data_IF_870834287487
#
_entry.id   IF_870834287487
#
_cell.length_a   1.000
_cell.length_b   1.000
_cell.length_c   1.000
_cell.angle_alpha   90.00
_cell.angle_beta   90.00
_cell.angle_gamma   90.00
#
_symmetry.space_group_name_H-M   'P 1'
#
loop_
_entity.id
_entity.type
_entity.pdbx_description
1 polymer ?
#
# COMPACT_ATOMS: atom_id res chain seq x y z
N UNK A 1 8.43 14.32 -5.60
CA UNK A 1 9.28 13.48 -5.39
C UNK A 1 9.06 12.84 -3.65
N UNK A 2 8.77 11.38 -3.75
CA UNK A 2 8.51 10.89 -2.65
C UNK A 2 9.54 10.60 -1.60
N UNK A 3 9.38 11.40 -0.14
CA UNK A 3 10.44 11.08 0.45
C UNK A 3 10.87 10.43 1.20
N UNK A 4 11.51 9.27 0.24
CA UNK A 4 11.66 8.18 1.09
C UNK A 4 12.24 8.86 2.70
N UNK A 5 12.22 8.30 3.67
CA UNK A 5 12.57 8.17 4.87
C UNK A 5 13.30 7.05 5.36
N UNK A 6 14.38 7.45 5.30
CA UNK A 6 15.48 5.90 5.42
C UNK A 6 15.76 6.29 6.95
N UNK A 7 15.04 5.11 7.80
CA UNK A 7 15.02 5.61 9.60
C UNK A 7 15.04 3.80 9.95
N UNK A 8 15.66 3.69 10.71
CA UNK A 8 15.83 2.25 11.36
C UNK A 8 14.31 2.04 12.23
N UNK A 9 14.08 0.58 12.31
CA UNK A 9 12.64 0.63 12.87
C UNK A 9 12.72 0.92 14.52
N UNK A 10 14.34 0.61 14.99
CA UNK A 10 14.23 1.47 16.50
C UNK A 10 13.79 2.51 17.05
N UNK A 11 13.77 3.98 15.51
CA UNK A 11 13.65 4.90 16.05
C UNK A 11 12.41 5.34 15.99
N UNK A 12 11.64 4.61 15.24
CA UNK A 12 9.91 5.52 15.18
C UNK A 12 9.16 4.30 16.32
N UNK A 13 10.27 3.23 16.39
CA UNK A 13 9.77 2.25 18.00
C UNK A 13 9.90 2.78 19.38
N UNK A 14 10.90 3.60 19.72
CA UNK A 14 11.47 4.86 20.38
C UNK A 14 10.32 5.53 20.78
N UNK A 15 9.96 6.26 19.62
CA UNK A 15 9.28 7.70 19.78
C UNK A 15 7.35 7.16 19.79
N UNK A 16 7.52 5.81 20.13
CA UNK A 16 5.85 5.32 19.86
C UNK A 16 4.99 5.91 20.75
N UNK A 17 5.52 5.87 21.69
CA UNK A 17 4.62 6.72 23.15
C UNK A 17 3.55 8.27 22.50
N UNK A 18 4.81 8.70 22.03
CA UNK A 18 4.35 9.90 21.50
C UNK A 18 3.12 9.89 20.01
N UNK A 19 2.72 9.00 19.54
CA UNK A 19 1.55 8.03 18.71
C UNK A 19 0.38 7.90 19.61
N UNK A 20 0.61 7.00 20.32
CA UNK A 20 -0.34 6.16 21.25
C UNK A 20 -0.80 6.65 22.72
N UNK A 21 0.27 8.27 22.59
CA UNK A 21 -0.94 9.29 23.34
C UNK A 21 -2.03 9.80 23.30
N UNK A 22 -2.68 9.64 22.24
CA UNK A 22 -4.01 9.88 21.59
C UNK A 22 -5.37 9.48 22.01
N UNK A 23 -6.17 9.50 21.83
CA UNK A 23 -7.34 8.71 21.73
C UNK A 23 -7.71 8.53 20.48
N UNK A 24 -6.81 8.32 19.67
CA UNK A 24 -6.80 7.59 18.23
C UNK A 24 -6.68 7.06 17.55
N UNK A 25 -6.94 5.93 16.97
CA UNK A 25 -6.82 4.70 16.30
C UNK A 25 -5.27 4.70 15.72
N UNK A 26 -3.86 4.17 15.80
CA UNK A 26 -3.00 4.45 15.24
C UNK A 26 -2.45 2.81 14.92
N UNK A 27 -2.35 3.48 13.54
CA UNK A 27 -1.92 2.38 12.46
C UNK A 27 -0.58 1.84 12.82
N UNK A 28 0.46 1.18 11.79
CA UNK A 28 1.65 0.68 12.05
C UNK A 28 2.02 1.72 10.93
N UNK A 29 4.10 2.00 11.01
CA UNK A 29 4.52 2.62 10.07
C UNK A 29 4.12 1.76 8.58
N UNK A 30 4.08 2.28 7.71
CA UNK A 30 3.94 1.81 6.49
C UNK A 30 5.40 1.49 5.45
N UNK A 31 6.36 0.88 5.55
CA UNK A 31 7.86 0.65 4.77
C UNK A 31 7.10 0.06 2.85
N UNK A 32 8.36 0.97 2.72
CA UNK A 32 8.26 0.73 1.09
C UNK A 32 7.70 -0.90 0.63
N UNK A 33 8.74 -2.16 1.62
CA UNK A 33 8.24 -3.22 1.04
C UNK A 33 7.99 -3.96 2.48
N UNK A 34 7.02 -4.88 2.68
CA UNK A 34 6.97 -5.61 3.53
C UNK A 34 6.84 -7.52 3.38
N UNK A 35 8.42 -7.44 3.45
CA UNK A 35 8.13 -9.20 3.08
C UNK A 35 8.25 -10.04 4.12
N UNK A 36 7.51 -9.59 5.38
CA UNK A 36 6.93 -10.51 6.35
C UNK A 36 8.73 -11.64 7.02
N UNK A 37 9.95 -11.19 6.24
CA UNK A 37 10.84 -11.94 6.90
C UNK A 37 11.21 -12.13 8.08
N UNK A 38 12.31 -12.26 9.38
CA UNK A 38 13.67 -12.32 9.77
C UNK A 38 13.98 -10.59 9.27
N UNK A 39 14.26 -9.59 9.54
CA UNK A 39 15.14 -8.56 9.62
C UNK A 39 14.29 -7.39 8.72
N UNK A 40 12.78 -8.00 8.49
CA UNK A 40 11.81 -6.93 7.43
C UNK A 40 12.03 -6.12 8.76
N UNK A 41 11.68 -4.55 7.92
CA UNK A 41 11.80 -3.35 9.14
C UNK A 41 10.57 -3.56 9.82
N UNK A 42 9.13 -3.72 8.82
CA UNK A 42 7.97 -3.96 10.04
C UNK A 42 7.63 -4.93 10.64
N UNK A 43 8.33 -5.83 11.12
CA UNK A 43 8.70 -6.75 11.92
C UNK A 43 9.36 -6.69 12.91
N UNK A 44 10.63 -6.20 12.70
CA UNK A 44 11.20 -5.38 14.22
C UNK A 44 10.62 -4.43 14.24
N UNK A 45 9.80 -3.42 13.90
CA UNK A 45 9.07 -2.43 14.81
C UNK A 45 7.94 -3.07 15.25
N UNK A 46 7.22 -4.00 14.70
CA UNK A 46 6.37 -4.68 15.36
C UNK A 46 6.62 -5.16 17.07
N UNK A 47 7.83 -5.99 16.85
CA UNK A 47 8.45 -6.54 17.67
C UNK A 47 8.92 -5.77 18.82
N UNK A 48 9.49 -4.77 18.61
CA UNK A 48 10.15 -3.49 19.53
C UNK A 48 8.79 -2.93 20.43
N UNK A 49 7.66 -2.90 19.43
CA UNK A 49 6.51 -1.77 19.84
C UNK A 49 5.91 -3.23 20.68
N UNK A 50 5.37 -4.35 20.65
CA UNK A 50 5.10 -4.97 21.89
C UNK A 50 5.60 -5.88 22.83
N UNK A 51 7.25 -5.42 22.70
CA UNK A 51 8.23 -5.55 23.76
C UNK A 51 7.91 -4.64 24.93
N UNK A 52 7.66 -3.39 24.38
CA UNK A 52 7.17 -2.18 25.15
C UNK A 52 5.75 -2.52 25.64
N UNK A 53 5.07 -2.84 25.55
CA UNK A 53 3.66 -3.08 25.69
C UNK A 53 2.91 -2.04 25.12
N UNK A 54 3.33 -1.41 23.91
CA UNK A 54 2.73 -0.50 23.26
C UNK A 54 1.65 -0.91 22.39
N UNK A 55 0.63 0.10 22.24
CA UNK A 55 -0.61 -0.68 21.23
C UNK A 55 -0.17 -0.38 19.55
N UNK A 56 -0.56 -1.39 18.73
CA UNK A 56 -0.73 -1.14 17.11
C UNK A 56 -2.40 -1.42 16.83
N UNK A 57 -2.82 -0.41 16.55
CA UNK A 57 -4.30 -1.01 16.02
C UNK A 57 -4.57 -1.64 14.96
N UNK A 58 -3.94 -1.39 13.86
CA UNK A 58 -4.02 -1.49 12.21
C UNK A 58 -2.43 -1.42 11.63
N UNK A 59 -2.30 -2.88 10.85
CA UNK A 59 -1.19 -2.82 9.94
C UNK A 59 -1.76 -1.90 8.64
N UNK A 60 -0.37 -1.09 8.36
CA UNK A 60 -1.17 -0.29 6.98
C UNK A 60 0.18 -0.79 6.21
N UNK A 61 -0.26 -1.02 4.99
CA UNK A 61 0.86 -1.37 3.93
C UNK A 61 0.38 -0.36 2.07
N UNK A 62 2.17 -0.48 1.85
CA UNK A 62 1.46 -0.75 0.82
C UNK A 62 2.03 -2.06 -0.62
N UNK A 63 1.09 -1.77 -1.71
CA UNK A 63 1.15 -3.09 -2.55
C UNK A 63 1.28 -2.64 -4.10
N UNK A 64 2.61 -2.91 -4.97
CA UNK A 64 2.72 -2.51 -6.17
C UNK A 64 2.80 -3.97 -6.78
N UNK A 65 1.77 -4.03 -7.62
CA UNK A 65 1.93 -5.30 -8.43
C UNK A 65 2.58 -4.78 -10.18
N UNK A 66 3.48 -5.87 -10.11
CA UNK A 66 4.43 -6.00 -11.28
C UNK A 66 4.12 -6.80 -12.47
N UNK A 67 3.21 -7.66 -11.95
CA UNK A 67 2.86 -8.25 -12.59
C UNK A 67 1.95 -8.33 -14.47
N UNK A 68 2.15 -7.12 -15.35
CA UNK A 68 1.05 -6.43 -16.03
C UNK A 68 0.70 -7.34 -17.19
N UNK A 69 1.38 -8.40 -17.39
CA UNK A 69 0.39 -9.27 -18.50
C UNK A 69 -0.34 -10.23 -17.29
N UNK A 70 -0.78 -10.66 -16.34
CA UNK A 70 -1.51 -11.09 -15.83
C UNK A 70 -2.05 -10.70 -14.69
N UNK A 71 -2.83 -9.71 -14.80
CA UNK A 71 -3.67 -9.34 -13.93
C UNK A 71 -4.76 -10.05 -12.68
N UNK A 72 -4.65 -11.51 -12.79
CA UNK A 72 -5.63 -12.13 -12.40
C UNK A 72 -4.36 -12.56 -11.22
N UNK A 73 -3.01 -12.84 -11.77
CA UNK A 73 -1.92 -12.97 -10.80
C UNK A 73 -1.68 -12.21 -10.10
N UNK A 74 -1.64 -11.10 -10.62
CA UNK A 74 -1.56 -9.69 -9.73
C UNK A 74 -2.17 -9.79 -8.35
N UNK A 75 -3.66 -9.65 -8.98
CA UNK A 75 -4.74 -9.53 -7.70
C UNK A 75 -4.77 -10.80 -6.72
N UNK A 76 -4.30 -12.33 -6.94
CA UNK A 76 -4.06 -13.63 -6.50
C UNK A 76 -2.74 -13.36 -5.51
N UNK A 77 -1.80 -12.66 -6.05
CA UNK A 77 -0.59 -12.15 -5.06
C UNK A 77 -0.92 -11.27 -3.83
N UNK A 78 -1.37 -10.13 -4.53
CA UNK A 78 -2.25 -9.16 -3.66
C UNK A 78 -2.67 -9.77 -2.31
N UNK A 79 -3.87 -10.74 -2.80
CA UNK A 79 -4.81 -11.29 -1.75
C UNK A 79 -3.56 -12.19 -0.86
N UNK A 80 -2.90 -12.84 -1.28
CA UNK A 80 -1.94 -13.62 -0.41
C UNK A 80 -0.88 -12.52 0.35
N UNK A 81 -0.53 -11.81 -0.36
CA UNK A 81 0.05 -10.55 0.31
C UNK A 81 -0.53 -10.57 1.71
N UNK A 82 -1.40 -9.79 1.50
CA UNK A 82 -2.57 -9.50 2.72
C UNK A 82 -2.61 -10.67 3.41
N UNK A 83 -3.30 -11.55 3.11
CA UNK A 83 -3.39 -13.04 4.18
C UNK A 83 -2.11 -13.07 5.13
N UNK A 84 -1.31 -13.16 4.29
CA UNK A 84 0.28 -13.16 5.29
C UNK A 84 0.57 -12.58 6.54
N UNK A 85 0.22 -11.36 6.16
CA UNK A 85 0.40 -10.05 7.02
C UNK A 85 -0.77 -10.30 8.38
N UNK A 86 -1.71 -10.49 7.87
CA UNK A 86 -3.05 -10.73 8.68
C UNK A 86 -3.21 -11.70 9.41
N UNK A 87 -2.16 -13.39 9.19
CA UNK A 87 -2.14 -14.05 9.86
C UNK A 87 -0.40 -14.02 10.60
N UNK A 88 0.19 -13.11 10.33
CA UNK A 88 1.35 -12.55 11.05
C UNK A 88 0.89 -11.43 12.60
N UNK A 89 0.42 -10.68 12.04
CA UNK A 89 0.03 -9.50 13.12
C UNK A 89 -1.44 -9.53 13.52
N UNK A 90 -2.21 -10.72 13.04
CA UNK A 90 -3.87 -10.93 13.63
C UNK A 90 -4.21 -9.34 14.05
N UNK A 91 -4.20 -8.49 13.08
CA UNK A 91 -4.55 -7.00 13.73
C UNK A 91 -5.48 -6.88 12.12
N UNK A 92 -6.62 -6.09 12.01
CA UNK A 92 -6.84 -5.44 10.92
C UNK A 92 -5.58 -4.67 9.76
N UNK A 93 -6.07 -4.40 8.72
CA UNK A 93 -5.54 -3.77 7.32
C UNK A 93 -5.95 -2.95 6.91
N UNK A 94 -5.21 -1.99 6.74
CA UNK A 94 -5.36 -0.32 5.82
C UNK A 94 -4.55 -0.64 4.80
N UNK A 95 -4.27 -1.04 3.36
CA UNK A 95 -3.67 -0.67 2.03
C UNK A 95 -3.92 0.52 1.79
N UNK A 96 -2.79 1.50 2.55
CA UNK A 96 -2.33 3.25 2.21
C UNK A 96 -2.46 3.18 0.49
N UNK A 97 -1.41 2.23 -0.31
CA UNK A 97 -0.81 2.78 -1.67
C UNK A 97 -1.52 1.33 -2.28
N UNK A 98 -2.31 1.29 -3.38
CA UNK A 98 -1.87 0.04 -4.22
C UNK A 98 -2.03 0.87 -5.69
N UNK A 99 -1.57 0.25 -6.67
CA UNK A 99 -1.68 0.21 -8.22
C UNK A 99 -1.24 -1.09 -8.48
N UNK A 100 -0.70 -0.92 -10.21
CA UNK A 100 0.16 -1.56 -10.79
C UNK A 100 1.26 -0.69 -11.19
N UNK A 101 2.40 -0.92 -10.72
CA UNK A 101 3.64 0.18 -10.81
C UNK A 101 4.72 -0.93 -10.83
N UNK A 102 6.20 -1.22 -11.67
CA UNK A 102 7.22 -1.36 -11.79
C UNK A 102 8.51 -0.74 -11.05
N UNK A 103 9.30 -0.60 -10.21
CA UNK A 103 10.29 0.47 -10.01
C UNK A 103 11.29 -0.02 -10.41
N UNK A 104 11.74 0.93 -10.82
CA UNK A 104 13.58 0.84 -11.33
C UNK A 104 14.30 0.73 -10.18
N UNK A 105 15.71 0.88 -10.55
CA UNK A 105 17.02 0.82 -9.08
C UNK A 105 17.15 2.81 -8.76
N UNK A 106 16.95 2.78 -9.96
CA UNK A 106 16.26 4.49 -9.85
C UNK A 106 14.87 4.96 -9.45
N UNK A 107 13.89 5.38 -8.35
CA UNK A 107 12.81 6.11 -8.00
C UNK A 107 12.53 6.71 -8.45
N UNK A 108 13.36 7.21 -9.55
CA UNK A 108 12.27 8.52 -10.59
C UNK A 108 12.20 8.09 -11.50
N UNK A 109 12.39 6.47 -11.78
CA UNK A 109 12.24 5.85 -13.80
C UNK A 109 10.94 4.45 -12.75
N UNK A 110 9.85 4.63 -13.55
CA UNK A 110 8.82 3.06 -13.57
C UNK A 110 8.10 2.96 -14.92
N UNK A 111 7.84 2.27 -14.67
CA UNK A 111 7.28 1.25 -16.06
C UNK A 111 5.63 1.16 -14.99
N UNK A 112 4.54 1.55 -15.52
CA UNK A 112 3.18 1.37 -16.10
C UNK A 112 2.77 0.36 -17.13
N UNK A 113 1.75 -0.24 -16.83
CA UNK A 113 1.12 -0.89 -17.94
C UNK A 113 0.30 -0.08 -18.95
N UNK A 114 -0.54 -0.59 -19.89
CA UNK A 114 -1.42 0.38 -20.62
C UNK A 114 -2.67 0.88 -19.80
N UNK A 115 -3.54 1.85 -20.05
CA UNK A 115 -4.64 2.35 -19.27
C UNK A 115 -6.01 0.90 -18.81
N UNK A 116 -5.63 0.43 -19.77
CA UNK A 116 -6.74 -1.05 -19.77
C UNK A 116 -6.85 -1.83 -18.59
N UNK A 117 -5.34 -2.08 -19.12
CA UNK A 117 -4.96 -3.18 -18.33
C UNK A 117 -4.76 -2.70 -16.33
N UNK A 118 -4.45 -1.81 -16.24
CA UNK A 118 -4.50 -0.46 -14.91
C UNK A 118 -5.74 -1.10 -14.51
N UNK A 119 -7.08 -0.50 -15.48
CA UNK A 119 -8.45 -0.21 -14.72
C UNK A 119 -8.92 -1.69 -14.60
N UNK A 120 -8.65 -2.84 -15.62
CA UNK A 120 -8.65 -4.06 -14.86
C UNK A 120 -8.62 -4.53 -13.77
N UNK A 121 -7.13 -4.15 -13.16
CA UNK A 121 -6.36 -4.59 -11.84
C UNK A 121 -7.40 -3.60 -11.02
N UNK A 122 -7.87 -2.21 -11.38
CA UNK A 122 -8.24 -1.26 -10.15
C UNK A 122 -9.94 -2.19 -9.61
N UNK A 123 -10.27 -2.63 -11.05
CA UNK A 123 -11.72 -3.06 -10.55
C UNK A 123 -11.35 -4.42 -9.89
N UNK A 124 -10.85 -5.55 -9.97
CA UNK A 124 -10.64 -6.97 -9.52
C UNK A 124 -10.02 -6.84 -8.08
N UNK A 125 -9.01 -5.91 -7.79
CA UNK A 125 -8.43 -5.64 -6.57
C UNK A 125 -9.07 -4.63 -5.56
N UNK A 126 -10.23 -3.83 -6.10
CA UNK A 126 -10.94 -3.17 -5.30
C UNK A 126 -12.04 -4.38 -5.02
N UNK A 127 -12.88 -5.33 -5.88
CA UNK A 127 -13.62 -6.37 -5.56
C UNK A 127 -13.18 -7.16 -4.84
N UNK A 128 -11.91 -7.56 -4.54
CA UNK A 128 -11.10 -8.19 -3.71
C UNK A 128 -11.02 -8.09 -2.91
N UNK A 129 -10.63 -6.65 -2.38
CA UNK A 129 -10.72 -5.71 -1.16
C UNK A 129 -11.62 -5.79 -0.19
N UNK A 130 -13.39 -5.50 -1.04
CA UNK A 130 -13.93 -5.35 -0.70
C UNK A 130 -15.42 -6.75 -0.07
N UNK A 131 -14.04 -7.55 -0.28
CA UNK A 131 -14.75 -9.38 0.32
C UNK A 131 -13.69 -9.72 1.33
N UNK A 132 -12.52 -8.98 1.44
CA UNK A 132 -11.82 -9.16 2.55
C UNK A 132 -12.21 -8.72 4.19
N UNK A 133 -12.76 -8.98 5.03
CA UNK A 133 -13.45 -8.74 6.14
C UNK A 133 -12.75 -7.80 7.17
N UNK A 134 -11.12 -8.33 7.27
CA UNK A 134 -10.07 -7.80 7.20
C UNK A 134 -9.39 -6.63 7.47
N UNK A 135 -9.65 -6.14 5.74
CA UNK A 135 -9.01 -4.97 5.40
C UNK A 135 -10.37 -3.79 5.62
N UNK A 136 -10.01 -2.95 6.31
CA UNK A 136 -10.82 -2.03 6.59
C UNK A 136 -10.78 -0.61 5.62
N UNK A 137 -9.75 -0.07 5.21
CA UNK A 137 -9.63 0.57 3.98
C UNK A 137 -8.55 0.44 3.03
N UNK A 138 -9.04 0.78 1.91
CA UNK A 138 -7.94 1.05 1.28
C UNK A 138 -7.33 2.62 0.03
N UNK A 139 -6.76 2.79 -0.34
CA UNK A 139 -6.66 3.88 -1.78
C UNK A 139 -5.47 3.78 -2.48
N UNK A 140 -6.14 4.17 -3.89
CA UNK A 140 -5.82 3.88 -5.30
C UNK A 140 -4.37 4.74 -5.09
N UNK A 141 -3.48 4.41 -5.72
CA UNK A 141 -1.98 5.39 -5.64
C UNK A 141 -2.18 5.45 -7.45
N UNK A 142 -1.98 7.33 -7.41
CA UNK A 142 -1.52 7.35 -8.18
C UNK A 142 0.39 8.00 -8.51
N UNK A 143 0.90 7.68 -9.62
CA UNK A 143 2.14 8.17 -9.76
C UNK A 143 2.53 9.91 -10.20
N UNK A 144 3.45 10.58 -9.77
CA UNK A 144 3.40 12.00 -9.64
C UNK A 144 2.52 12.09 -11.02
N UNK A 145 1.83 13.35 -11.53
CA UNK A 145 1.11 13.57 -12.69
C UNK A 145 2.03 13.91 -14.10
N UNK A 146 2.29 13.07 -14.24
CA UNK A 146 3.12 12.81 -15.82
C UNK A 146 2.00 12.55 -17.17
N UNK A 147 1.83 13.44 -17.91
CA UNK A 147 1.16 13.58 -19.05
C UNK A 147 1.52 12.55 -20.08
N UNK A 148 2.65 12.15 -20.02
CA UNK A 148 3.51 11.00 -21.09
C UNK A 148 2.92 9.53 -20.29
N UNK A 149 2.93 9.36 -19.26
CA UNK A 149 2.58 8.01 -18.38
C UNK A 149 1.23 8.15 -17.26
N UNK A 150 -0.06 8.47 -18.19
CA UNK A 150 -0.89 8.78 -17.03
C UNK A 150 -1.73 7.68 -16.42
N UNK A 151 -1.45 6.82 -17.02
CA UNK A 151 -1.81 5.04 -16.63
C UNK A 151 -2.44 5.01 -15.01
N UNK A 152 -2.36 5.95 -13.62
CA UNK A 152 -2.66 5.61 -12.89
C UNK A 152 -2.96 6.85 -12.02
N UNK A 153 -3.26 7.61 -12.99
CA UNK A 153 -4.21 8.86 -12.74
C UNK A 153 -5.51 8.97 -12.75
N UNK A 154 -6.16 9.54 -11.65
CA UNK A 154 -7.38 9.55 -11.28
C UNK A 154 -8.11 11.20 -12.33
N UNK A 155 -7.15 11.78 -11.76
CA UNK A 155 -7.45 13.61 -12.61
C UNK A 155 -6.18 13.55 -13.45
N UNK A 156 -6.86 14.62 -14.89
CA UNK A 156 -5.52 15.42 -15.59
C UNK A 156 -5.10 16.12 -14.71
N UNK A 157 -4.50 17.02 -15.63
CA UNK A 157 -3.43 18.22 -15.02
C UNK A 157 -4.31 19.41 -15.00
N UNK A 158 -5.48 19.61 -15.78
CA UNK A 158 -6.67 20.42 -15.27
C UNK A 158 -7.42 20.09 -14.36
N UNK A 159 -7.49 18.82 -13.81
CA UNK A 159 -8.25 18.65 -12.58
C UNK A 159 -9.45 17.88 -13.41
N UNK A 160 -10.00 17.56 -14.13
CA UNK A 160 -10.72 16.86 -14.81
C UNK A 160 -10.91 15.21 -14.59
N UNK A 161 -12.06 14.81 -13.98
CA UNK A 161 -11.77 12.85 -13.96
C UNK A 161 -11.34 12.68 -15.00
N UNK A 162 -10.40 11.39 -15.17
CA UNK A 162 -9.79 10.17 -15.91
C UNK A 162 -11.22 9.42 -16.12
N UNK A 163 -11.03 8.70 -17.37
CA UNK A 163 -11.35 7.22 -17.31
C UNK A 163 -11.21 6.23 -16.38
N UNK A 164 -10.09 6.21 -15.56
CA UNK A 164 -10.05 5.48 -14.22
C UNK A 164 -10.46 6.10 -13.53
N UNK A 165 -10.21 7.46 -13.27
CA UNK A 165 -11.14 7.86 -12.25
C UNK A 165 -12.38 7.78 -11.24
N UNK A 166 -12.62 7.51 -13.02
CA UNK A 166 -14.45 7.42 -13.01
C UNK A 166 -14.72 5.95 -12.35
N UNK A 167 -13.75 5.38 -13.08
CA UNK A 167 -13.90 3.60 -12.86
C UNK A 167 -13.77 3.91 -11.21
N UNK A 168 -12.48 4.48 -10.78
CA UNK A 168 -12.28 4.30 -9.13
C UNK A 168 -13.72 4.67 -8.43
N UNK A 169 -14.16 5.59 -8.98
CA UNK A 169 -15.20 6.16 -7.98
C UNK A 169 -16.77 5.18 -8.25
N UNK A 170 -16.61 4.78 -8.79
CA UNK A 170 -17.77 3.45 -9.21
C UNK A 170 -17.42 2.54 -8.38
N UNK A 171 -16.27 2.06 -7.82
CA UNK A 171 -16.34 0.85 -6.82
C UNK A 171 -16.17 1.08 -5.47
#
# INVERSE_FOLDING_TARGET
MFRVVSISPTDPAAAWSIFVATSLRVGSPTPVDTKLALGDWLNDFMNLTKAQGSRVDFIALHYYATEFDDVDAAVANFKVHIQRVRDVYRLSIWVAEFATVSYHADPSQWDLPDEATQGRFLTAACQMLNHLPYVEKYAWFAVPQNETQPATNLFDSQGNITPLGNLCKAM
#
